data_IF_722513774071
#
_entry.id   IF_722513774071
#
_cell.length_a   1.000
_cell.length_b   1.000
_cell.length_c   1.000
_cell.angle_alpha   90.00
_cell.angle_beta   90.00
_cell.angle_gamma   90.00
#
_symmetry.space_group_name_H-M   'P 1'
#
loop_
_entity.id
_entity.type
_entity.pdbx_description
1 polymer ?
#
# COMPACT_ATOMS: atom_id res chain seq x y z
N UNK A 1 20.66 -7.45 21.38
CA UNK A 1 20.10 -7.33 19.97
C UNK A 1 18.78 -6.20 20.45
N UNK A 2 18.84 -5.38 21.45
CA UNK A 2 17.28 -4.85 21.44
C UNK A 2 18.21 -2.86 20.84
N UNK A 3 19.27 -3.00 20.89
CA UNK A 3 19.88 -1.27 20.36
C UNK A 3 19.67 -1.29 19.20
N UNK A 4 19.74 -2.09 18.46
CA UNK A 4 19.53 -2.03 16.97
C UNK A 4 17.46 -1.64 16.80
N UNK A 5 16.67 -2.79 17.41
CA UNK A 5 15.50 -1.93 16.97
C UNK A 5 14.80 -0.78 17.05
N UNK A 6 15.80 -0.52 18.48
CA UNK A 6 15.08 1.28 18.86
C UNK A 6 15.53 2.07 18.26
N UNK A 7 17.25 1.99 17.59
CA UNK A 7 17.51 2.82 16.45
C UNK A 7 16.55 3.05 15.37
N UNK A 8 16.30 1.17 14.82
CA UNK A 8 15.52 1.56 13.43
C UNK A 8 14.08 1.99 13.99
N UNK A 9 13.35 1.88 14.60
CA UNK A 9 12.26 2.54 15.31
C UNK A 9 12.33 3.99 14.89
N UNK A 10 13.23 4.77 15.37
CA UNK A 10 14.08 6.09 15.33
C UNK A 10 14.12 6.81 13.71
N UNK A 11 14.59 5.60 13.43
CA UNK A 11 14.75 5.87 11.41
C UNK A 11 13.79 6.21 11.03
N UNK A 12 12.51 5.09 11.13
CA UNK A 12 11.32 4.81 10.76
C UNK A 12 10.25 6.31 10.81
N UNK A 13 10.25 6.70 12.06
CA UNK A 13 9.88 8.03 12.53
C UNK A 13 10.09 9.11 11.78
N UNK A 14 11.63 9.37 11.44
CA UNK A 14 12.30 10.19 10.80
C UNK A 14 11.91 10.24 9.47
N UNK A 15 11.84 9.29 9.10
CA UNK A 15 11.56 8.80 7.46
C UNK A 15 9.93 9.11 6.84
N UNK A 16 8.99 8.72 7.80
CA UNK A 16 7.60 9.54 7.50
C UNK A 16 7.84 10.53 8.03
N UNK A 17 8.55 11.33 9.03
CA UNK A 17 8.54 12.85 8.91
C UNK A 17 8.91 13.51 8.10
N UNK A 18 10.54 13.11 7.03
CA UNK A 18 10.65 13.62 6.49
C UNK A 18 9.68 13.34 4.96
N UNK A 19 8.96 12.37 4.77
CA UNK A 19 8.07 12.00 3.61
C UNK A 19 6.76 13.06 3.78
N UNK A 20 6.45 12.90 5.05
CA UNK A 20 5.48 14.23 5.29
C UNK A 20 5.92 15.67 5.16
N UNK A 21 6.88 15.95 5.41
CA UNK A 21 7.39 17.32 4.81
C UNK A 21 7.40 17.59 3.02
N UNK A 22 7.93 16.38 2.54
CA UNK A 22 7.99 16.31 1.12
C UNK A 22 6.73 16.44 0.22
N UNK A 23 5.78 15.60 1.05
CA UNK A 23 4.59 15.69 0.34
C UNK A 23 3.91 16.87 0.73
N UNK A 24 3.36 17.73 -0.21
CA UNK A 24 3.00 19.03 -0.23
C UNK A 24 1.41 18.72 0.11
N UNK A 25 1.34 19.20 1.21
CA UNK A 25 -0.46 19.18 1.74
C UNK A 25 -1.41 19.75 0.99
N UNK A 26 -1.05 20.36 0.09
CA UNK A 26 -2.68 20.82 -0.75
C UNK A 26 -2.65 19.82 -1.43
N UNK A 27 -1.65 19.15 -2.61
CA UNK A 27 -1.61 17.86 -3.16
C UNK A 27 -2.68 17.36 -2.65
N UNK A 28 -2.06 16.66 -1.70
CA UNK A 28 -2.67 15.66 -0.14
C UNK A 28 -4.26 15.66 -0.26
N UNK A 29 -4.84 16.56 -0.06
CA UNK A 29 -6.04 17.10 -0.02
C UNK A 29 -7.04 17.07 -1.70
N UNK A 30 -6.40 17.01 -1.87
CA UNK A 30 -7.04 16.96 -3.82
C UNK A 30 -6.91 15.60 -3.97
N UNK A 31 -6.16 14.66 -3.65
CA UNK A 31 -6.14 13.00 -3.86
C UNK A 31 -6.53 12.63 -2.57
N UNK A 32 -6.57 12.85 -1.41
CA UNK A 32 -7.26 12.96 -0.62
C UNK A 32 -8.48 11.61 -0.25
N UNK A 33 -9.67 12.09 -0.93
CA UNK A 33 -10.91 11.89 -0.80
C UNK A 33 -10.93 10.79 -2.32
N UNK A 34 -10.09 10.45 -3.08
CA UNK A 34 -9.83 9.58 -4.32
C UNK A 34 -8.41 8.36 -3.51
N UNK A 35 -7.66 8.78 -2.83
CA UNK A 35 -7.00 7.89 -2.07
C UNK A 35 -7.73 6.92 -0.87
N UNK A 36 -9.12 7.47 -0.12
CA UNK A 36 -9.18 7.01 0.70
C UNK A 36 -10.71 6.20 0.11
N UNK A 37 -11.47 6.68 -0.61
CA UNK A 37 -12.44 5.63 -1.82
C UNK A 37 -12.07 4.30 -2.40
N UNK A 38 -10.51 4.58 -2.74
CA UNK A 38 -10.17 3.95 -3.42
C UNK A 38 -9.34 2.23 -2.23
N UNK A 39 -8.72 3.13 -1.44
CA UNK A 39 -8.29 2.35 -0.32
C UNK A 39 -9.53 1.44 0.32
N UNK A 40 -10.52 2.16 0.66
CA UNK A 40 -11.94 1.61 1.76
C UNK A 40 -12.63 0.24 0.10
N UNK A 41 -12.55 0.86 -0.64
CA UNK A 41 -12.67 0.00 -1.57
C UNK A 41 -12.01 -1.45 -1.98
N UNK A 42 -10.61 -1.02 -2.32
CA UNK A 42 -9.41 -2.15 -2.16
C UNK A 42 -9.49 -3.11 -1.03
N UNK A 43 -9.61 -2.50 0.49
CA UNK A 43 -9.88 -3.29 1.17
C UNK A 43 -11.28 -4.17 1.41
N UNK A 44 -12.25 -3.90 1.20
CA UNK A 44 -13.36 -4.69 0.72
C UNK A 44 -13.34 -5.84 -0.16
N UNK A 45 -12.70 -5.24 -1.27
CA UNK A 45 -12.65 -6.36 -2.59
C UNK A 45 -11.57 -7.28 -1.94
N UNK A 46 -10.67 -7.14 -1.57
CA UNK A 46 -9.66 -8.18 -0.56
C UNK A 46 -10.25 -8.96 0.38
N UNK A 47 -11.08 -8.69 0.88
CA UNK A 47 -12.02 -9.10 2.17
C UNK A 47 -12.74 -10.35 1.35
N UNK A 48 -13.63 -9.56 0.34
CA UNK A 48 -14.92 -10.62 -0.27
C UNK A 48 -13.91 -11.55 -0.74
N UNK A 49 -12.65 -11.21 -1.78
CA UNK A 49 -12.14 -11.91 -2.31
C UNK A 49 -11.20 -13.13 -1.22
N UNK A 50 -10.93 -13.05 -0.20
CA UNK A 50 -10.19 -13.67 0.86
C UNK A 50 -11.34 -14.04 1.08
N UNK A 51 -12.19 -13.74 2.07
CA UNK A 51 -13.54 -15.01 2.63
C UNK A 51 -14.28 -15.81 1.76
N UNK A 52 -14.65 -15.22 0.70
CA UNK A 52 -14.69 -16.20 -0.50
C UNK A 52 -13.83 -17.37 -0.85
N UNK A 53 -12.55 -17.14 -0.85
CA UNK A 53 -11.60 -18.28 -0.59
C UNK A 53 -11.82 -19.26 0.59
N UNK A 54 -11.53 -18.92 1.92
CA UNK A 54 -11.63 -19.10 3.28
C UNK A 54 -12.99 -19.90 3.44
N UNK A 55 -14.24 -19.60 2.90
CA UNK A 55 -15.60 -20.30 2.53
C UNK A 55 -15.40 -21.44 1.64
N UNK A 56 -14.80 -21.56 0.68
CA UNK A 56 -13.98 -22.83 -0.27
C UNK A 56 -13.14 -23.73 0.40
N UNK A 57 -12.44 -23.49 1.35
CA UNK A 57 -11.45 -24.13 1.92
C UNK A 57 -11.61 -24.56 3.08
N UNK A 58 -13.27 -24.29 4.23
CA UNK A 58 -13.70 -25.12 4.81
C UNK A 58 -13.12 -24.16 6.10
N UNK A 59 -12.16 -22.79 6.10
CA UNK A 59 -11.14 -22.65 6.98
C UNK A 59 -12.46 -21.39 7.81
N UNK A 60 -11.84 -21.24 8.75
CA UNK A 60 -12.39 -20.12 9.98
C UNK A 60 -12.25 -18.88 9.02
N UNK A 61 -13.75 -18.03 8.68
CA UNK A 61 -13.37 -16.75 8.13
C UNK A 61 -12.52 -15.56 9.05
N UNK A 62 -12.01 -15.86 9.99
CA UNK A 62 -11.33 -14.93 10.80
C UNK A 62 -9.92 -15.15 10.04
N UNK A 63 -9.41 -16.01 9.84
CA UNK A 63 -8.26 -16.58 9.20
C UNK A 63 -8.21 -15.77 7.76
N UNK A 64 -9.35 -16.19 7.03
CA UNK A 64 -9.25 -15.48 5.21
C UNK A 64 -9.51 -13.89 5.78
N UNK A 65 -10.11 -13.28 6.85
CA UNK A 65 -10.63 -11.90 6.92
C UNK A 65 -8.23 -11.57 7.38
N UNK A 66 -8.21 -12.29 8.21
CA UNK A 66 -6.88 -11.77 8.46
C UNK A 66 -5.64 -11.68 7.00
N UNK A 67 -5.57 -12.85 6.57
CA UNK A 67 -4.89 -13.14 5.38
C UNK A 67 -5.30 -11.86 4.17
N UNK A 68 -6.55 -11.69 4.08
CA UNK A 68 -6.86 -10.65 3.20
C UNK A 68 -6.53 -9.56 3.32
N UNK A 69 -6.51 -8.39 4.78
CA UNK A 69 -6.27 -7.32 5.60
C UNK A 69 -4.10 -7.38 4.95
N UNK A 70 -3.83 -8.22 5.62
CA UNK A 70 -2.01 -8.49 5.24
C UNK A 70 -2.01 -8.40 3.91
N UNK A 71 -2.42 -9.16 2.98
CA UNK A 71 -2.36 -9.13 1.75
C UNK A 71 -3.11 -7.80 1.16
N UNK A 72 -3.62 -7.00 1.54
CA UNK A 72 -4.16 -5.87 0.78
C UNK A 72 -3.21 -4.52 0.96
N UNK A 73 -2.34 -4.90 2.07
CA UNK A 73 -1.72 -4.29 2.68
C UNK A 73 -0.05 -3.92 1.56
N UNK A 74 0.19 -5.52 1.68
CA UNK A 74 1.51 -5.27 0.86
C UNK A 74 1.43 -4.82 -0.96
N UNK A 75 -0.07 -5.15 -0.96
CA UNK A 75 -0.45 -5.04 -2.47
C UNK A 75 -0.18 -3.44 -3.00
N UNK A 76 -1.07 -2.86 -1.60
CA UNK A 76 -0.96 -1.59 -2.38
C UNK A 76 0.62 -0.66 -2.63
N UNK A 77 1.64 -1.08 -2.12
CA UNK A 77 2.81 -0.24 -2.61
C UNK A 77 3.39 -0.86 -3.50
N UNK A 78 3.21 -2.21 -4.11
CA UNK A 78 3.40 -2.46 -5.33
C UNK A 78 2.52 -1.58 -6.59
N UNK A 79 1.65 -1.51 -6.21
CA UNK A 79 0.44 -1.03 -7.45
C UNK A 79 0.65 0.57 -7.67
N UNK A 80 1.08 1.34 -6.19
CA UNK A 80 1.27 2.58 -6.69
C UNK A 80 2.37 2.55 -7.12
N UNK A 81 3.34 1.59 -6.93
CA UNK A 81 5.09 1.59 -7.46
C UNK A 81 4.64 1.71 -8.85
N UNK A 82 4.06 0.30 -9.42
CA UNK A 82 3.75 0.19 -10.74
C UNK A 82 2.92 1.30 -11.50
N UNK A 83 2.48 2.32 -10.98
CA UNK A 83 1.29 3.02 -11.92
C UNK A 83 2.56 4.24 -11.46
N UNK A 84 3.61 4.16 -10.51
CA UNK A 84 4.22 5.70 -10.41
C UNK A 84 5.35 5.52 -11.89
N UNK A 85 5.87 4.24 -11.53
CA UNK A 85 6.92 3.88 -12.51
C UNK A 85 6.12 3.83 -14.31
N UNK A 86 4.79 3.61 -14.33
CA UNK A 86 4.16 3.56 -15.67
C UNK A 86 4.46 5.32 -16.40
N UNK A 87 4.38 6.58 -15.42
CA UNK A 87 4.56 7.65 -15.43
C UNK A 87 5.94 8.05 -16.25
N UNK A 88 6.79 7.13 -16.20
CA UNK A 88 8.37 7.43 -16.83
C UNK A 88 8.38 6.65 -17.62
N UNK A 89 7.85 7.08 -19.05
CA UNK A 89 8.64 6.73 -20.47
C UNK A 89 10.05 7.06 -20.36
N UNK A 90 10.61 6.43 -20.42
CA UNK A 90 12.30 5.99 -20.86
C UNK A 90 12.72 4.60 -21.38
N UNK A 91 11.95 4.45 -22.68
CA UNK A 91 12.56 3.68 -24.23
C UNK A 91 11.38 4.04 -25.02
N UNK A 92 12.05 5.59 -25.39
CA UNK A 92 12.21 5.64 -27.12
C UNK A 92 12.32 6.92 -26.84
N UNK A 93 13.61 7.79 -27.00
CA UNK A 93 14.08 7.68 -28.42
C UNK A 93 16.12 7.72 -28.38
N UNK A 94 16.54 6.66 -28.27
CA UNK A 94 17.78 6.76 -29.09
C UNK A 94 17.78 5.50 -30.32
N UNK A 95 17.26 6.55 -31.36
CA UNK A 95 17.64 5.74 -32.94
C UNK A 95 16.93 6.85 -33.34
N UNK A 96 17.74 7.70 -34.03
CA UNK A 96 17.40 8.58 -35.52
C UNK A 96 17.46 9.86 -35.15
#
# INVERSE_FOLDING_TARGET
MVQVETFAQFGVVFLLFALGLEFSLPKLRVVGPVAVLGGVLQIALFMFLCGLTAALCGAKLSEGVFVGTFLSMSSTAVVIMFAQDGYHPKYMTSTL
#
